data_IF_650878967610
#
_entry.id   IF_650878967610
#
_cell.length_a   1.000
_cell.length_b   1.000
_cell.length_c   1.000
_cell.angle_alpha   90.00
_cell.angle_beta   90.00
_cell.angle_gamma   90.00
#
_symmetry.space_group_name_H-M   'P 1'
#
loop_
_entity.id
_entity.type
_entity.pdbx_description
1 polymer ?
#
# COMPACT_ATOMS: atom_id res chain seq x y z
N UNK A 1 16.97 -4.40 -8.41
CA UNK A 1 16.80 -3.24 -7.84
C UNK A 1 17.75 -2.04 -7.15
N UNK A 2 18.31 -1.31 -7.09
CA UNK A 2 19.55 -0.85 -6.54
C UNK A 2 18.83 0.06 -5.79
N UNK A 3 19.50 -0.56 -4.00
CA UNK A 3 18.57 0.36 -2.84
C UNK A 3 19.82 0.95 -2.69
N UNK A 4 19.57 2.45 -2.23
CA UNK A 4 20.52 3.38 -1.45
C UNK A 4 20.14 3.19 -0.13
N UNK A 5 20.18 3.15 1.04
CA UNK A 5 19.87 2.75 2.47
C UNK A 5 18.71 2.64 2.39
N UNK A 6 18.38 1.07 1.75
CA UNK A 6 16.93 0.67 1.94
C UNK A 6 15.45 0.87 1.79
N UNK A 7 16.02 1.83 0.66
CA UNK A 7 14.69 2.28 -0.30
C UNK A 7 14.89 2.42 -1.65
N UNK A 8 13.96 2.03 -2.62
CA UNK A 8 14.01 2.00 -3.64
C UNK A 8 14.51 3.42 -4.24
N UNK A 9 15.83 3.09 -5.00
CA UNK A 9 15.88 4.27 -6.34
C UNK A 9 15.01 4.44 -7.37
N UNK A 10 14.28 5.35 -7.26
CA UNK A 10 13.40 5.32 -8.02
C UNK A 10 13.82 6.13 -9.65
N UNK A 11 13.37 5.21 -10.89
CA UNK A 11 13.69 6.28 -12.09
C UNK A 11 12.79 7.40 -12.14
N UNK A 12 12.69 8.97 -13.12
CA UNK A 12 12.15 10.17 -13.12
C UNK A 12 10.57 9.58 -13.47
N UNK A 13 10.50 8.58 -14.19
CA UNK A 13 9.47 7.91 -14.29
C UNK A 13 8.63 7.51 -13.75
N UNK A 14 9.07 6.47 -12.75
CA UNK A 14 8.87 6.50 -11.19
C UNK A 14 7.88 7.29 -10.54
N UNK A 15 9.26 8.62 -9.93
CA UNK A 15 8.94 9.75 -9.09
C UNK A 15 7.45 10.07 -10.22
N UNK A 16 7.33 10.41 -11.57
CA UNK A 16 6.14 11.30 -11.84
C UNK A 16 4.88 11.12 -11.88
N UNK A 17 4.84 9.10 -11.91
CA UNK A 17 3.86 8.71 -11.28
C UNK A 17 3.11 8.07 -10.10
N UNK A 18 4.56 8.50 -8.95
CA UNK A 18 3.98 8.63 -7.99
C UNK A 18 3.32 9.69 -7.62
N UNK A 19 4.13 10.82 -7.98
CA UNK A 19 3.42 12.20 -7.61
C UNK A 19 1.85 12.46 -8.41
N UNK A 20 1.82 11.63 -9.52
CA UNK A 20 0.45 11.88 -9.97
C UNK A 20 -0.45 10.70 -9.08
N UNK A 21 -0.13 9.64 -8.50
CA UNK A 21 -1.02 8.85 -7.81
C UNK A 21 -1.23 9.56 -6.53
N UNK A 22 -0.06 9.94 -6.00
CA UNK A 22 -0.33 11.29 -4.41
C UNK A 22 -1.34 11.91 -4.82
N UNK A 23 -1.26 12.72 -6.08
CA UNK A 23 -2.03 14.01 -6.15
C UNK A 23 -3.40 13.30 -6.35
N UNK A 24 -3.53 12.35 -7.54
CA UNK A 24 -5.27 11.26 -7.20
C UNK A 24 -5.34 11.14 -6.12
N UNK A 25 -4.98 10.47 -5.24
CA UNK A 25 -4.91 9.90 -3.83
C UNK A 25 -5.11 11.47 -2.97
N UNK A 26 -4.69 11.99 -2.81
CA UNK A 26 -4.62 13.55 -2.13
C UNK A 26 -5.81 14.01 -2.52
N UNK A 27 -6.45 14.07 -3.74
CA UNK A 27 -8.10 14.26 -4.07
C UNK A 27 -9.15 13.14 -3.89
N UNK A 28 -8.66 12.02 -3.44
CA UNK A 28 -9.22 11.59 -3.49
C UNK A 28 -9.77 11.43 -1.66
N UNK A 29 -8.93 11.70 -0.66
CA UNK A 29 -8.72 12.18 0.17
C UNK A 29 -10.08 11.41 1.46
N UNK A 30 -10.16 10.10 1.04
CA UNK A 30 -11.01 9.45 1.82
C UNK A 30 -10.07 8.31 2.77
N UNK A 31 -9.46 7.84 2.44
CA UNK A 31 -8.42 6.67 3.49
C UNK A 31 -7.56 7.04 4.42
N UNK A 32 -7.39 7.34 5.23
CA UNK A 32 -5.95 7.17 6.36
C UNK A 32 -5.07 6.39 5.80
N UNK A 33 -3.17 7.32 5.58
CA UNK A 33 -2.42 6.31 5.18
C UNK A 33 -2.15 5.40 5.68
N UNK A 34 -2.49 4.97 6.72
CA UNK A 34 -1.82 3.73 7.65
C UNK A 34 -3.45 3.03 8.36
N UNK A 35 -3.93 1.75 8.00
CA UNK A 35 -4.97 1.41 9.22
C UNK A 35 -4.89 0.22 9.43
N UNK A 36 -5.49 -0.11 10.84
CA UNK A 36 -5.65 -1.65 11.49
C UNK A 36 -6.00 -2.42 10.53
N UNK A 37 -5.75 -3.84 10.73
CA UNK A 37 -6.01 -5.13 9.85
C UNK A 37 -7.50 -5.05 10.45
N UNK A 38 -8.29 -4.53 11.62
CA UNK A 38 -9.48 -4.97 11.25
C UNK A 38 -10.47 -3.74 10.30
N UNK A 39 -9.87 -2.68 10.33
CA UNK A 39 -10.43 -1.61 9.71
C UNK A 39 -10.50 -1.76 8.14
N UNK A 40 -9.16 -2.59 7.46
CA UNK A 40 -8.64 -2.57 6.32
C UNK A 40 -9.79 -4.08 6.17
N UNK A 41 -10.38 -5.05 6.99
CA UNK A 41 -11.05 -5.86 6.95
C UNK A 41 -12.24 -5.26 6.43
N UNK A 42 -12.90 -4.54 6.96
CA UNK A 42 -14.08 -3.31 7.68
C UNK A 42 -14.28 -2.94 5.52
N UNK A 43 -13.18 -2.45 5.20
CA UNK A 43 -13.30 -1.61 4.42
C UNK A 43 -13.39 -2.74 3.02
N UNK A 44 -12.29 -3.85 2.80
CA UNK A 44 -12.37 -4.51 2.04
C UNK A 44 -13.22 -5.47 1.95
N UNK A 45 -13.97 -5.79 3.11
CA UNK A 45 -14.85 -6.82 3.01
C UNK A 45 -14.60 -8.38 3.01
N UNK A 46 -13.29 -8.34 3.50
CA UNK A 46 -12.32 -9.15 4.04
C UNK A 46 -12.61 -9.86 5.16
N UNK A 47 -12.65 -11.00 5.28
CA UNK A 47 -12.66 -11.72 6.60
C UNK A 47 -11.24 -11.13 7.70
N UNK A 48 -11.78 -10.87 8.65
CA UNK A 48 -10.57 -10.62 9.63
C UNK A 48 -9.34 -11.34 9.91
N UNK A 49 -10.22 -12.52 10.47
CA UNK A 49 -8.61 -13.97 9.98
C UNK A 49 -7.95 -14.13 9.10
N UNK A 50 -8.31 -13.97 7.23
CA UNK A 50 -7.62 -13.84 6.26
C UNK A 50 -6.53 -12.66 6.34
N UNK A 51 -7.37 -11.36 6.90
CA UNK A 51 -6.30 -10.16 6.85
C UNK A 51 -5.27 -10.11 7.95
N UNK A 52 -5.49 -10.75 8.83
CA UNK A 52 -4.66 -11.57 9.82
C UNK A 52 -3.23 -11.77 9.26
N UNK A 53 -4.15 -12.84 9.35
CA UNK A 53 -3.29 -14.14 8.20
C UNK A 53 -2.00 -13.15 7.20
N UNK A 54 -2.42 -12.18 6.58
CA UNK A 54 -1.78 -11.53 5.76
C UNK A 54 -0.80 -10.54 6.28
N UNK A 55 -1.42 -9.73 7.35
CA UNK A 55 -0.56 -9.20 8.50
C UNK A 55 0.48 -9.89 8.47
N UNK A 56 0.79 -11.22 9.66
CA UNK A 56 1.31 -12.11 10.36
C UNK A 56 2.44 -12.56 9.41
N UNK A 57 2.10 -13.31 8.38
CA UNK A 57 2.41 -13.67 7.04
C UNK A 57 3.25 -12.76 6.22
N UNK A 58 3.57 -11.68 6.68
CA UNK A 58 3.38 -9.97 5.66
C UNK A 58 3.12 -10.04 3.94
N UNK A 59 2.16 -10.17 3.81
CA UNK A 59 1.56 -10.65 2.28
C UNK A 59 1.23 -9.18 2.17
N UNK A 60 0.75 -8.36 2.66
CA UNK A 60 0.46 -6.79 2.28
C UNK A 60 1.49 -6.21 3.22
N UNK A 61 1.65 -4.98 2.65
CA UNK A 61 2.94 -4.07 3.19
C UNK A 61 2.31 -3.44 4.56
N UNK A 62 3.34 -3.46 5.43
CA UNK A 62 3.03 -3.32 6.98
C UNK A 62 3.98 -2.15 7.66
N UNK A 63 3.62 -1.43 8.62
CA UNK A 63 4.48 -0.28 9.54
C UNK A 63 4.35 -1.29 10.40
N UNK A 64 5.27 -0.61 11.82
CA UNK A 64 5.57 -0.54 12.96
C UNK A 64 4.78 0.78 13.78
N UNK A 65 4.18 1.00 13.86
CA UNK A 65 4.13 2.35 15.31
C UNK A 65 3.61 1.91 16.47
N UNK A 66 4.56 2.38 17.55
CA UNK A 66 4.68 1.77 18.30
C UNK A 66 5.13 0.31 18.61
N UNK A 67 3.89 -0.30 19.94
CA UNK A 67 3.54 -1.48 19.73
C UNK A 67 2.74 -2.21 18.93
N UNK A 68 2.31 -1.74 18.02
CA UNK A 68 0.95 -1.65 17.28
C UNK A 68 1.22 -1.74 15.32
N UNK A 69 1.13 -3.00 14.62
CA UNK A 69 1.06 -3.44 13.40
C UNK A 69 -0.15 -3.02 12.82
N UNK A 70 -0.04 -1.72 11.48
CA UNK A 70 -1.19 -0.86 10.85
C UNK A 70 -0.56 -1.29 9.36
N UNK A 71 -1.59 -1.80 8.37
CA UNK A 71 -1.54 -1.77 7.30
C UNK A 71 -0.79 -0.25 6.61
N UNK A 72 0.03 -0.24 5.62
CA UNK A 72 0.49 0.68 4.66
C UNK A 72 -0.22 0.91 3.34
N UNK A 73 -1.21 1.74 2.98
CA UNK A 73 -2.25 2.00 2.94
C UNK A 73 -2.05 2.81 1.18
N UNK A 74 -0.67 3.09 1.46
CA UNK A 74 0.33 3.72 0.33
C UNK A 74 0.91 3.07 -0.09
N UNK A 75 1.64 2.42 0.19
CA UNK A 75 2.59 1.16 -0.27
C UNK A 75 1.75 -0.13 -0.95
N UNK A 76 1.01 -0.13 -0.16
CA UNK A 76 -0.46 -1.02 -0.67
C UNK A 76 -0.83 -0.73 -1.87
N UNK A 77 -1.45 0.51 -1.88
CA UNK A 77 -2.04 0.98 -3.57
C UNK A 77 -0.77 1.17 -4.92
N UNK A 78 0.56 0.81 -4.27
CA UNK A 78 1.38 1.25 -5.33
C UNK A 78 2.49 -0.03 -5.87
N UNK A 79 2.24 -1.22 -5.16
CA UNK A 79 2.77 -2.76 -5.05
C UNK A 79 1.45 -3.64 -5.18
N UNK A 80 0.24 -2.75 -5.30
CA UNK A 80 -0.90 -4.00 -5.95
C UNK A 80 -0.93 -4.21 -7.15
N UNK A 81 -0.64 -5.15 -8.41
CA UNK A 81 -0.69 -5.54 -9.39
C UNK A 81 -2.48 -5.34 -10.14
N UNK A 82 -3.35 -4.84 -9.25
CA UNK A 82 -4.49 -4.72 -9.43
C UNK A 82 -4.68 -3.40 -10.18
N UNK A 83 -3.40 -2.20 -9.82
CA UNK A 83 -3.38 -0.95 -10.07
C UNK A 83 -2.78 -0.68 -11.17
N UNK A 84 -1.70 -1.86 -11.80
CA UNK A 84 -1.15 -2.06 -12.69
C UNK A 84 -2.21 -2.20 -14.24
N UNK A 85 -2.24 -1.16 -14.62
CA UNK A 85 -3.40 -1.45 -16.50
C UNK A 85 -3.03 -2.79 -17.02
N UNK A 86 -4.19 -3.73 -17.27
CA UNK A 86 -3.84 -4.40 -18.58
C UNK A 86 -3.60 -3.40 -19.46
N UNK A 87 -2.56 -3.57 -20.18
CA UNK A 87 -2.41 -3.34 -21.65
C UNK A 87 -2.75 -4.55 -22.31
N UNK A 88 -4.25 -4.54 -22.60
CA UNK A 88 -4.60 -5.31 -23.70
C UNK A 88 -3.84 -5.21 -24.84
N UNK A 89 -3.18 -5.86 -26.04
CA UNK A 89 -2.82 -6.20 -27.16
C UNK A 89 -3.77 -5.87 -27.94
#
# INVERSE_FOLDING_TARGET
MTTKNGLPVWTRQQEERFQEVIMELGRVAAFPPVVTADRFAEMTGIEAGVVTGWVYQRKVPVRKIGKRTVIDMIMFALTSPYFTEEKDE
#
